data_IF_016379363959
#
_entry.id   IF_016379363959
#
_cell.length_a   1.000
_cell.length_b   1.000
_cell.length_c   1.000
_cell.angle_alpha   90.00
_cell.angle_beta   90.00
_cell.angle_gamma   90.00
#
_symmetry.space_group_name_H-M   'P 1'
#
loop_
_entity.id
_entity.type
_entity.pdbx_description
1 polymer ?
#
# COMPACT_ATOMS: atom_id res chain seq x y z
N UNK A 1 -59.57 42.89 -16.02
CA UNK A 1 -58.11 42.70 -15.39
C UNK A 1 -57.73 41.82 -14.24
N UNK A 2 -57.49 40.75 -14.55
CA UNK A 2 -57.34 39.59 -13.69
C UNK A 2 -55.51 39.42 -13.56
N UNK A 3 -54.93 40.18 -12.53
CA UNK A 3 -53.59 39.51 -12.03
C UNK A 3 -53.14 38.30 -11.66
N UNK A 4 -52.55 37.66 -12.57
CA UNK A 4 -51.68 36.39 -11.87
C UNK A 4 -50.63 36.61 -11.26
N UNK A 5 -50.52 36.17 -9.56
CA UNK A 5 -48.94 36.29 -9.01
C UNK A 5 -48.77 34.98 -9.18
N UNK A 6 -47.17 34.88 -10.02
CA UNK A 6 -46.72 34.03 -10.27
C UNK A 6 -45.50 33.14 -8.85
N UNK A 7 -46.17 32.24 -7.69
CA UNK A 7 -45.68 32.45 -7.26
C UNK A 7 -43.99 31.12 -7.39
N UNK A 8 -42.99 31.61 -7.85
CA UNK A 8 -42.01 30.72 -8.25
C UNK A 8 -41.19 30.17 -7.01
N UNK A 9 -41.71 29.14 -6.21
CA UNK A 9 -41.23 28.29 -5.43
C UNK A 9 -39.71 27.87 -6.04
N UNK A 10 -38.45 28.63 -5.35
CA UNK A 10 -37.00 28.09 -5.58
C UNK A 10 -36.93 27.38 -4.60
N UNK A 11 -37.24 25.85 -5.39
CA UNK A 11 -36.23 25.07 -4.55
C UNK A 11 -34.74 24.54 -4.13
N UNK A 12 -34.59 25.53 -3.41
CA UNK A 12 -32.97 25.11 -3.03
C UNK A 12 -33.00 23.93 -2.61
N UNK A 13 -32.55 23.11 -3.92
CA UNK A 13 -31.55 21.80 -3.07
C UNK A 13 -30.76 22.19 -2.49
N UNK A 14 -30.78 22.27 -1.26
CA UNK A 14 -29.30 21.98 -0.30
C UNK A 14 -29.10 20.54 0.00
N UNK A 15 -28.16 20.68 -1.12
CA UNK A 15 -27.52 19.06 -1.73
C UNK A 15 -27.04 19.10 -0.25
N UNK A 16 -26.96 18.12 0.86
CA UNK A 16 -26.07 17.46 1.45
C UNK A 16 -24.65 17.76 1.06
N UNK A 17 -23.63 18.38 1.48
CA UNK A 17 -22.45 18.94 1.04
C UNK A 17 -21.60 17.21 1.29
N UNK A 18 -21.63 16.68 0.46
CA UNK A 18 -20.46 15.14 0.20
C UNK A 18 -19.51 16.11 1.30
N UNK A 19 -19.28 15.12 2.26
CA UNK A 19 -18.22 15.59 3.51
C UNK A 19 -17.13 14.58 2.87
N UNK A 20 -16.90 15.35 1.69
CA UNK A 20 -15.49 14.74 0.64
C UNK A 20 -14.52 14.78 2.23
N UNK A 21 -14.21 13.47 2.15
CA UNK A 21 -12.77 13.15 2.53
C UNK A 21 -11.53 14.61 2.58
N UNK A 22 -11.64 14.91 4.02
CA UNK A 22 -11.20 15.78 4.56
C UNK A 22 -9.58 14.98 4.99
N UNK A 23 -9.47 13.90 5.33
CA UNK A 23 -8.89 12.88 5.83
C UNK A 23 -7.46 13.06 6.19
N UNK A 24 -6.97 13.47 5.31
CA UNK A 24 -5.44 14.48 5.47
C UNK A 24 -5.41 15.81 6.31
N UNK A 25 -6.59 16.58 5.83
CA UNK A 25 -6.68 18.02 6.83
C UNK A 25 -7.04 17.60 8.16
N UNK A 26 -8.26 16.49 8.15
CA UNK A 26 -8.68 15.90 9.61
C UNK A 26 -7.37 15.49 10.45
N UNK A 27 -6.32 14.78 9.59
CA UNK A 27 -5.76 14.07 10.33
C UNK A 27 -6.27 12.48 10.90
N UNK A 28 -6.98 12.05 10.11
CA UNK A 28 -8.04 10.79 10.42
C UNK A 28 -7.60 9.63 9.45
N UNK A 29 -7.83 8.50 10.06
CA UNK A 29 -7.80 7.60 9.03
C UNK A 29 -6.14 7.07 8.58
N UNK A 30 -5.47 7.53 9.42
CA UNK A 30 -3.99 7.15 8.91
C UNK A 30 -3.52 5.77 8.94
N UNK A 31 -2.56 5.43 8.22
CA UNK A 31 -1.95 3.84 8.85
C UNK A 31 -0.46 4.34 9.60
N UNK A 32 0.48 4.17 10.50
CA UNK A 32 1.66 3.90 10.59
C UNK A 32 2.51 2.88 9.81
N UNK A 33 3.15 4.52 8.69
CA UNK A 33 4.40 3.12 7.88
C UNK A 33 5.31 3.83 8.73
N UNK A 34 6.43 2.78 8.41
CA UNK A 34 7.96 3.50 8.67
C UNK A 34 8.16 3.57 10.40
N UNK A 35 7.19 2.25 10.47
CA UNK A 35 7.27 2.24 12.17
C UNK A 35 6.46 3.74 13.06
N UNK A 36 6.25 4.76 12.14
CA UNK A 36 5.76 5.85 12.77
C UNK A 36 5.63 7.18 12.23
N UNK A 37 5.88 6.76 10.79
CA UNK A 37 5.06 8.39 9.70
C UNK A 37 3.43 7.77 9.32
N UNK A 38 2.99 8.98 9.92
CA UNK A 38 1.30 8.71 9.28
C UNK A 38 1.61 8.59 7.61
N UNK A 39 0.66 7.88 7.15
CA UNK A 39 0.16 8.08 5.73
C UNK A 39 -0.81 7.39 5.55
N UNK A 40 -1.64 7.98 4.28
CA UNK A 40 -3.09 7.47 3.92
C UNK A 40 -2.65 7.19 2.37
N UNK A 41 -3.85 5.95 2.03
CA UNK A 41 -3.79 5.47 0.80
C UNK A 41 -4.31 6.35 -0.05
N UNK A 42 -4.02 6.36 -1.70
CA UNK A 42 -5.14 7.93 -2.43
C UNK A 42 -5.11 7.13 -3.62
N UNK A 43 -5.64 7.79 -4.48
CA UNK A 43 -6.01 7.52 -5.93
C UNK A 43 -6.12 8.71 -6.81
N UNK A 44 -5.25 8.97 -7.94
CA UNK A 44 -5.62 9.95 -8.80
C UNK A 44 -6.54 9.61 -9.91
N UNK A 45 -7.85 9.64 -10.06
CA UNK A 45 -8.56 9.16 -10.97
C UNK A 45 -8.80 10.15 -12.46
N UNK A 46 -8.48 9.36 -13.66
CA UNK A 46 -8.44 9.43 -14.82
C UNK A 46 -9.63 9.36 -15.73
N UNK A 47 -10.15 8.45 -15.29
CA UNK A 47 -11.34 7.97 -16.09
C UNK A 47 -12.33 9.20 -16.16
N UNK A 48 -12.76 10.55 -15.40
CA UNK A 48 -13.62 11.84 -15.93
C UNK A 48 -12.74 12.58 -17.07
N UNK A 49 -13.22 12.14 -17.90
CA UNK A 49 -12.62 13.80 -18.99
C UNK A 49 -12.76 15.00 -18.32
N UNK A 50 -11.41 15.47 -18.27
CA UNK A 50 -10.89 17.19 -18.01
C UNK A 50 -11.01 17.22 -16.76
N UNK A 51 -11.38 16.05 -15.26
CA UNK A 51 -11.62 16.32 -14.29
C UNK A 51 -10.44 15.14 -13.53
N UNK A 52 -9.45 15.61 -13.34
CA UNK A 52 -8.51 14.64 -12.28
C UNK A 52 -8.52 14.02 -11.35
N UNK A 53 -9.51 13.82 -10.16
CA UNK A 53 -9.91 14.45 -8.77
C UNK A 53 -8.55 13.27 -8.82
N UNK A 54 -8.50 13.90 -7.41
CA UNK A 54 -7.49 13.33 -6.71
C UNK A 54 -8.35 12.49 -4.92
N UNK A 55 -8.59 11.89 -4.41
CA UNK A 55 -8.53 11.23 -3.27
C UNK A 55 -7.94 10.53 -2.70
N UNK A 56 -7.66 11.28 -1.37
CA UNK A 56 -7.37 10.72 -0.13
C UNK A 56 -8.30 10.08 1.26
N UNK A 57 -7.87 8.68 1.40
CA UNK A 57 -8.94 7.73 1.94
C UNK A 57 -8.16 7.37 3.34
N UNK A 58 -9.04 6.48 4.14
CA UNK A 58 -8.87 5.71 4.96
C UNK A 58 -9.00 3.99 4.66
N UNK A 59 -7.57 3.95 4.69
CA UNK A 59 -7.35 2.06 4.12
C UNK A 59 -8.31 1.24 5.41
N UNK A 60 -8.54 1.71 6.48
CA UNK A 60 -9.14 0.66 7.10
C UNK A 60 -10.27 0.63 7.09
N UNK A 61 -10.85 1.84 6.16
CA UNK A 61 -12.21 1.57 5.57
C UNK A 61 -12.32 0.76 4.62
N UNK A 62 -11.85 1.42 3.61
CA UNK A 62 -11.35 0.77 2.28
C UNK A 62 -10.05 0.13 1.80
N UNK A 63 -10.30 -1.09 2.19
CA UNK A 63 -9.40 -2.22 2.20
C UNK A 63 -8.34 -2.36 0.49
N UNK A 64 -7.38 -1.23 0.49
CA UNK A 64 -7.26 -1.11 -0.56
C UNK A 64 -7.79 -0.08 -1.93
N UNK A 65 -7.04 0.13 -3.05
CA UNK A 65 -7.29 0.71 -4.13
C UNK A 65 -8.45 0.83 -4.75
N UNK A 66 -8.09 -1.14 -5.09
CA UNK A 66 -9.66 -1.73 -5.97
C UNK A 66 -10.64 -1.38 -4.85
N UNK A 67 -10.90 -1.54 -3.44
CA UNK A 67 -12.12 -1.44 -3.02
C UNK A 67 -12.69 -0.25 -2.57
N UNK A 68 -11.58 0.76 -2.75
CA UNK A 68 -11.90 2.14 -2.75
C UNK A 68 -12.71 2.70 -4.39
N UNK A 69 -12.55 1.80 -5.09
CA UNK A 69 -12.76 2.36 -6.56
C UNK A 69 -14.17 1.74 -6.93
N UNK A 70 -14.17 0.23 -6.27
CA UNK A 70 -15.54 -0.58 -6.37
C UNK A 70 -16.51 0.36 -5.27
N UNK A 71 -16.33 0.49 -4.29
CA UNK A 71 -16.89 0.75 -3.19
C UNK A 71 -17.59 2.04 -3.02
N UNK A 72 -16.22 3.34 -3.35
CA UNK A 72 -16.50 4.86 -2.93
C UNK A 72 -16.92 5.10 -4.38
N UNK A 73 -16.19 4.88 -5.34
CA UNK A 73 -16.68 5.55 -6.61
C UNK A 73 -17.58 4.75 -7.50
N UNK A 74 -17.92 3.32 -6.73
CA UNK A 74 -19.18 2.67 -7.49
C UNK A 74 -18.73 2.21 -8.92
N UNK A 75 -17.85 1.68 -9.27
CA UNK A 75 -17.37 1.68 -10.46
C UNK A 75 -17.15 -0.49 -10.06
N UNK A 76 -17.76 -1.08 -10.98
CA UNK A 76 -17.79 -3.13 -10.95
C UNK A 76 -16.85 -3.37 -11.64
N UNK A 77 -15.42 -2.78 -11.05
CA UNK A 77 -14.37 -3.83 -11.19
C UNK A 77 -13.34 -4.49 -10.12
N UNK A 78 -13.01 -5.82 -11.10
CA UNK A 78 -12.59 -6.56 -10.32
C UNK A 78 -11.13 -6.28 -10.11
N UNK A 79 -10.37 -6.80 -8.85
CA UNK A 79 -9.23 -6.59 -8.43
C UNK A 79 -7.99 -6.89 -9.83
N UNK A 80 -8.10 -7.82 -10.23
CA UNK A 80 -7.67 -7.82 -11.88
C UNK A 80 -7.76 -7.01 -12.85
N UNK A 81 -9.18 -6.56 -13.10
CA UNK A 81 -9.38 -5.32 -14.00
C UNK A 81 -8.54 -3.96 -14.07
N UNK A 82 -9.09 -3.62 -12.10
CA UNK A 82 -8.22 -2.66 -11.83
C UNK A 82 -6.53 -2.87 -11.88
N UNK A 83 -6.50 -3.83 -12.25
CA UNK A 83 -4.71 -3.65 -11.80
C UNK A 83 -4.44 -3.33 -13.48
N UNK A 84 -5.08 -3.44 -14.31
CA UNK A 84 -4.98 -3.55 -15.87
C UNK A 84 -5.69 -1.65 -16.22
N UNK A 85 -6.18 -1.65 -15.23
CA UNK A 85 -6.64 -0.22 -15.38
C UNK A 85 -5.91 0.77 -14.65
N UNK A 86 -4.18 0.53 -14.18
CA UNK A 86 -3.38 0.97 -13.37
C UNK A 86 -2.28 1.25 -14.23
N UNK A 87 -1.98 -0.28 -14.66
CA UNK A 87 -0.49 -0.50 -15.32
C UNK A 87 -0.46 -0.38 -17.17
N UNK A 88 -1.58 -0.13 -17.45
CA UNK A 88 -1.00 -0.23 -19.17
C UNK A 88 -1.44 1.94 -19.60
N UNK A 89 0.02 2.29 -20.10
CA UNK A 89 -0.61 3.98 -20.06
C UNK A 89 -1.68 4.12 -20.81
N UNK A 90 -1.82 3.27 -22.43
CA UNK A 90 -2.99 3.83 -22.73
C UNK A 90 -4.04 3.09 -22.60
N UNK A 91 -4.73 2.26 -21.72
CA UNK A 91 -6.15 2.37 -20.95
C UNK A 91 -6.02 2.74 -19.35
N UNK A 92 -4.75 3.46 -18.97
CA UNK A 92 -4.83 3.48 -17.47
C UNK A 92 -6.23 4.87 -17.07
N UNK A 93 -6.85 4.05 -16.46
CA UNK A 93 -7.78 5.39 -15.19
C UNK A 93 -7.64 5.32 -13.72
N UNK A 94 -6.53 4.83 -13.54
CA UNK A 94 -6.39 5.23 -11.90
C UNK A 94 -4.71 5.36 -12.09
N UNK A 95 -4.47 6.56 -10.68
CA UNK A 95 -3.03 6.29 -10.26
C UNK A 95 -2.82 6.16 -8.39
N UNK A 96 -2.57 4.72 -8.27
CA UNK A 96 -2.44 4.72 -6.83
C UNK A 96 -1.44 5.14 -6.28
N UNK A 97 -1.21 5.81 -5.16
CA UNK A 97 -0.42 6.61 -4.31
C UNK A 97 -0.69 6.11 -3.08
N UNK A 98 0.40 6.54 -2.04
CA UNK A 98 0.57 6.76 -0.72
C UNK A 98 1.12 8.07 -0.72
N UNK A 99 0.61 8.51 0.71
CA UNK A 99 0.70 10.57 0.98
C UNK A 99 1.12 10.13 2.29
N UNK A 100 2.35 10.82 2.52
CA UNK A 100 3.05 10.36 4.16
C UNK A 100 2.84 12.08 4.38
N UNK A 101 2.37 12.15 5.99
CA UNK A 101 2.30 13.30 6.75
C UNK A 101 3.80 13.77 7.17
N UNK A 102 4.46 15.21 6.63
CA UNK A 102 5.87 14.65 7.61
C UNK A 102 6.22 15.81 8.49
N UNK A 103 5.08 16.57 8.65
CA UNK A 103 4.79 17.58 9.48
C UNK A 103 5.09 17.84 11.24
N UNK A 104 5.26 16.23 11.32
CA UNK A 104 5.78 15.58 12.80
C UNK A 104 7.28 15.37 12.74
N UNK A 105 7.59 14.97 11.73
CA UNK A 105 9.03 14.86 11.51
C UNK A 105 9.74 16.28 11.12
N UNK A 106 11.14 16.12 11.32
CA UNK A 106 11.74 16.99 11.46
C UNK A 106 12.62 16.78 9.77
N UNK A 107 12.18 16.46 8.88
CA UNK A 107 12.66 15.99 7.69
C UNK A 107 13.01 16.90 6.41
N UNK A 108 14.63 17.12 6.76
CA UNK A 108 15.00 18.20 5.16
C UNK A 108 15.78 17.29 4.78
N UNK A 109 15.56 18.16 3.30
CA UNK A 109 16.67 17.47 2.18
C UNK A 109 17.54 18.22 1.20
N UNK A 110 18.44 17.55 1.05
CA UNK A 110 19.22 19.28 -0.01
C UNK A 110 18.93 20.28 0.74
N UNK A 111 19.16 20.64 2.27
CA UNK A 111 18.83 21.71 2.69
C UNK A 111 17.05 22.42 2.64
N UNK A 112 16.10 21.20 2.28
CA UNK A 112 14.77 22.48 1.88
C UNK A 112 13.96 21.21 3.19
N UNK A 113 13.15 22.12 3.98
CA UNK A 113 12.02 21.57 4.32
C UNK A 113 10.83 20.77 4.01
N UNK A 114 10.40 19.58 3.97
CA UNK A 114 9.44 18.76 3.49
C UNK A 114 8.00 18.59 4.19
N UNK A 115 6.88 18.97 4.09
CA UNK A 115 5.56 18.89 5.18
C UNK A 115 4.89 17.59 4.10
N UNK A 116 5.46 16.84 3.10
CA UNK A 116 4.73 15.70 3.12
C UNK A 116 5.55 14.69 1.67
N UNK A 117 5.68 13.66 1.72
CA UNK A 117 5.85 13.08 0.57
C UNK A 117 5.14 12.18 -0.13
N UNK A 118 5.09 11.92 -1.62
CA UNK A 118 4.16 10.76 -2.19
C UNK A 118 5.20 9.98 -2.61
N UNK A 119 4.54 8.69 -2.54
CA UNK A 119 5.23 7.93 -3.67
C UNK A 119 4.25 6.91 -4.41
N UNK A 120 4.45 7.01 -5.55
CA UNK A 120 3.54 6.25 -6.43
C UNK A 120 3.40 4.58 -6.20
N UNK A 121 2.30 4.26 -5.98
CA UNK A 121 2.63 2.42 -5.86
C UNK A 121 2.79 1.85 -6.81
N UNK A 122 3.41 0.59 -6.78
CA UNK A 122 4.15 0.06 -7.64
C UNK A 122 3.03 -1.30 -8.40
N UNK A 123 2.40 -1.29 -9.47
CA UNK A 123 1.30 -1.72 -10.12
C UNK A 123 2.08 -2.23 -11.25
N UNK A 124 3.41 -2.70 -10.98
CA UNK A 124 4.10 -3.11 -12.56
C UNK A 124 3.82 -2.11 -13.98
N UNK A 125 3.89 -0.55 -13.35
CA UNK A 125 3.43 0.12 -14.52
C UNK A 125 4.58 -0.33 -15.64
N UNK A 126 3.84 -0.23 -16.89
CA UNK A 126 4.80 -0.91 -18.68
C UNK A 126 4.78 1.06 -19.18
N UNK A 127 4.90 2.14 -18.52
CA UNK A 127 5.21 3.08 -19.07
C UNK A 127 7.04 3.01 -19.64
N UNK A 128 7.39 3.28 -20.92
CA UNK A 128 8.66 3.66 -20.63
C UNK A 128 9.00 5.03 -20.07
N UNK A 129 10.38 5.20 -20.27
CA UNK A 129 11.10 5.99 -19.34
C UNK A 129 10.74 7.69 -19.47
N UNK A 130 10.44 7.98 -20.89
CA UNK A 130 9.92 9.41 -21.06
C UNK A 130 8.12 9.37 -20.38
N UNK A 131 7.48 8.29 -20.77
CA UNK A 131 5.78 8.24 -19.89
C UNK A 131 6.48 8.27 -18.75
N UNK A 132 7.13 7.58 -17.98
CA UNK A 132 6.93 7.39 -16.26
C UNK A 132 7.09 8.76 -15.96
N UNK A 133 8.35 9.34 -16.34
CA UNK A 133 8.70 10.73 -15.98
C UNK A 133 7.48 11.71 -15.73
N UNK A 134 7.03 11.31 -17.28
CA UNK A 134 5.92 12.36 -17.44
C UNK A 134 4.58 11.64 -16.42
N UNK A 135 4.38 10.95 -15.95
CA UNK A 135 3.19 10.41 -15.23
C UNK A 135 3.76 10.69 -13.88
N UNK A 136 4.87 10.55 -13.51
CA UNK A 136 5.45 11.01 -11.92
C UNK A 136 5.20 12.46 -11.86
N UNK A 137 5.45 13.33 -12.84
CA UNK A 137 5.80 14.70 -12.91
C UNK A 137 3.95 15.19 -12.52
N UNK A 138 3.29 14.58 -13.64
CA UNK A 138 1.37 14.99 -13.62
C UNK A 138 0.83 14.81 -12.42
N UNK A 139 1.23 13.64 -11.81
CA UNK A 139 0.91 13.06 -10.49
C UNK A 139 1.35 13.71 -9.27
N UNK A 140 2.47 14.38 -9.14
CA UNK A 140 3.06 15.53 -7.93
C UNK A 140 2.01 16.36 -8.37
N UNK A 141 1.83 17.10 -9.40
CA UNK A 141 1.67 18.21 -9.46
C UNK A 141 -0.15 18.17 -9.47
N UNK A 142 -0.56 17.07 -9.84
CA UNK A 142 -2.39 17.24 -8.95
C UNK A 142 -2.39 16.81 -7.74
N UNK A 143 -1.44 15.73 -7.10
CA UNK A 143 -1.75 16.06 -5.46
C UNK A 143 -1.29 17.34 -5.03
N UNK A 144 -0.17 17.96 -5.42
CA UNK A 144 0.34 19.23 -4.99
C UNK A 144 -1.02 19.87 -4.72
N UNK A 145 -1.50 20.57 -6.32
CA UNK A 145 -2.75 21.60 -6.32
C UNK A 145 -4.00 21.13 -5.56
N UNK A 146 -4.21 19.56 -5.35
CA UNK A 146 -5.17 19.43 -4.25
C UNK A 146 -5.31 19.38 -3.04
N UNK A 147 -4.14 19.35 -2.36
CA UNK A 147 -3.31 19.54 -1.21
C UNK A 147 -3.63 20.87 -0.85
N UNK A 148 -3.11 21.87 -1.82
CA UNK A 148 -3.42 23.67 -1.48
C UNK A 148 -4.30 23.65 -1.41
N UNK A 149 -5.72 23.16 -2.44
CA UNK A 149 -6.77 23.49 -2.25
C UNK A 149 -7.72 23.02 -0.95
N UNK A 150 -7.31 22.17 -0.03
CA UNK A 150 -7.61 21.54 0.85
C UNK A 150 -7.24 22.12 2.26
N UNK A 151 -5.91 22.56 2.44
CA UNK A 151 -4.97 22.99 3.36
C UNK A 151 -3.99 23.42 3.07
N UNK A 152 -4.33 24.81 3.19
CA UNK A 152 -3.30 26.52 2.73
C UNK A 152 -1.97 26.30 3.50
N UNK A 153 -2.02 25.35 4.12
CA UNK A 153 -0.59 25.18 5.22
C UNK A 153 0.29 23.75 4.56
N UNK A 154 -0.45 23.06 3.38
CA UNK A 154 0.34 21.89 3.52
C UNK A 154 1.54 22.04 3.09
N UNK A 155 2.68 22.71 2.95
CA UNK A 155 3.80 23.28 2.72
C UNK A 155 4.12 22.38 1.23
N UNK A 156 5.97 22.13 1.72
CA UNK A 156 6.34 21.49 0.05
C UNK A 156 5.95 20.26 0.41
N UNK A 157 6.01 19.50 -0.65
CA UNK A 157 6.26 17.62 -1.45
C UNK A 157 7.73 17.59 -1.77
N UNK A 158 7.72 16.47 -1.72
CA UNK A 158 9.04 15.35 -2.45
C UNK A 158 8.23 14.01 -2.51
N UNK A 159 9.00 13.69 -4.16
CA UNK A 159 8.40 12.43 -4.69
C UNK A 159 9.76 11.22 -3.97
N UNK A 160 9.10 10.07 -3.96
CA UNK A 160 10.15 9.00 -3.05
C UNK A 160 9.98 8.47 -4.71
N UNK A 161 11.40 8.03 -4.61
CA UNK A 161 12.06 6.98 -5.86
C UNK A 161 11.97 5.56 -5.20
N UNK A 162 11.49 4.32 -5.79
CA UNK A 162 12.48 2.84 -5.25
C UNK A 162 14.07 2.91 -5.65
N UNK A 163 14.30 2.49 -4.81
CA UNK A 163 15.69 2.14 -5.18
C UNK A 163 15.76 0.49 -6.19
N UNK A 164 14.61 -0.27 -6.33
CA UNK A 164 14.45 -1.38 -6.84
C UNK A 164 14.43 -0.93 -8.46
N UNK A 165 15.60 -1.51 -9.12
CA UNK A 165 15.11 -1.54 -11.05
C UNK A 165 13.58 -2.42 -10.99
N UNK A 166 13.53 -3.32 -10.56
CA UNK A 166 12.09 -3.98 -10.82
C UNK A 166 10.57 -3.47 -10.20
N UNK A 167 10.58 -2.54 -9.43
CA UNK A 167 9.79 -1.71 -8.85
C UNK A 167 9.57 -0.57 -10.34
N UNK A 168 8.26 -0.33 -9.95
CA UNK A 168 8.05 0.94 -11.35
C UNK A 168 7.13 2.38 -10.15
N UNK A 169 7.24 3.36 -9.53
CA UNK A 169 8.72 4.27 -10.66
C UNK A 169 9.85 4.11 -9.16
N UNK A 170 11.14 3.62 -10.48
CA UNK A 170 12.49 3.77 -9.72
C UNK A 170 12.93 5.04 -9.85
N UNK A 171 14.47 4.68 -9.46
CA UNK A 171 15.41 5.63 -9.54
C UNK A 171 15.87 5.65 -10.88
N UNK A 172 15.57 5.19 -11.97
CA UNK A 172 15.97 5.30 -13.35
C UNK A 172 15.28 6.34 -13.69
N UNK A 173 14.18 6.78 -13.44
CA UNK A 173 13.57 8.44 -13.30
C UNK A 173 14.05 9.85 -12.59
N UNK A 174 14.70 9.67 -11.85
CA UNK A 174 15.22 10.36 -11.04
C UNK A 174 16.27 11.69 -11.13
N UNK A 175 17.12 11.00 -12.55
CA UNK A 175 18.00 12.70 -13.23
C UNK A 175 16.46 13.47 -14.48
N UNK A 176 15.34 12.62 -14.86
CA UNK A 176 14.15 12.84 -15.76
C UNK A 176 13.60 14.04 -14.68
N UNK A 177 13.66 13.54 -13.65
CA UNK A 177 12.27 14.57 -12.67
C UNK A 177 13.02 15.51 -11.71
N UNK A 178 14.60 15.38 -11.66
CA UNK A 178 15.51 16.71 -11.69
C UNK A 178 15.15 17.61 -12.49
N UNK A 179 15.52 17.24 -13.95
CA UNK A 179 15.34 18.74 -14.81
C UNK A 179 14.18 19.46 -14.97
N UNK A 180 13.13 18.45 -14.57
CA UNK A 180 11.76 19.08 -14.66
C UNK A 180 12.18 20.38 -13.02
N UNK A 181 13.06 20.08 -12.71
CA UNK A 181 12.66 20.93 -11.43
C UNK A 181 12.16 20.49 -10.04
N UNK A 182 11.88 19.62 -10.16
CA UNK A 182 10.90 18.96 -8.90
C UNK A 182 11.64 18.10 -7.70
N UNK A 183 11.27 18.23 -6.64
CA UNK A 183 11.55 17.77 -5.16
C UNK A 183 11.84 16.45 -5.45
N UNK A 184 12.82 15.93 -5.23
CA UNK A 184 12.83 13.99 -5.47
C UNK A 184 13.65 13.21 -4.87
N UNK A 185 13.76 12.40 -3.87
CA UNK A 185 14.33 11.54 -3.04
C UNK A 185 14.35 9.68 -3.68
N UNK A 186 15.70 9.34 -3.18
CA UNK A 186 15.27 8.02 -3.02
C UNK A 186 14.70 7.53 -1.73
N UNK A 187 14.06 6.28 -2.11
CA UNK A 187 13.42 5.99 -0.77
C UNK A 187 13.97 5.36 0.19
N UNK A 188 15.67 4.94 -0.01
CA UNK A 188 16.57 4.67 1.00
C UNK A 188 17.22 6.03 1.85
N UNK A 189 17.33 6.88 0.92
CA UNK A 189 17.43 8.07 1.55
C UNK A 189 16.76 8.27 2.50
N UNK A 190 15.64 8.23 2.21
CA UNK A 190 14.79 8.79 2.73
C UNK A 190 14.17 8.21 4.22
N UNK A 191 14.46 6.68 4.01
CA UNK A 191 14.13 5.92 5.23
C UNK A 191 15.33 6.06 6.17
N UNK A 192 17.01 6.67 6.30
CA UNK A 192 17.66 6.77 6.66
C UNK A 192 17.48 8.15 7.58
N UNK A 193 16.87 9.23 6.78
CA UNK A 193 16.75 10.36 7.19
C UNK A 193 14.89 10.60 8.19
N UNK A 194 14.05 9.58 7.91
CA UNK A 194 13.34 9.46 9.10
C UNK A 194 13.61 8.72 10.14
N UNK A 195 14.74 8.28 10.22
CA UNK A 195 15.36 7.18 11.06
C UNK A 195 14.38 5.86 11.23
N UNK A 196 14.06 5.43 10.29
CA UNK A 196 13.34 4.16 10.20
C UNK A 196 14.58 3.21 9.73
N UNK A 197 14.38 2.34 10.75
CA UNK A 197 15.51 1.14 10.69
C UNK A 197 14.30 -0.02 10.00
N UNK A 198 14.49 -0.30 8.96
CA UNK A 198 13.94 -2.07 8.13
C UNK A 198 14.69 -2.96 8.36
N UNK A 199 15.48 -2.70 9.45
CA UNK A 199 16.44 -4.15 9.92
C UNK A 199 15.33 -4.80 11.22
N UNK A 200 14.01 -4.15 11.56
CA UNK A 200 13.40 -4.63 12.43
C UNK A 200 12.69 -5.48 11.89
N UNK A 201 12.08 -6.77 12.29
CA UNK A 201 10.98 -7.80 11.86
C UNK A 201 9.78 -6.79 11.97
N UNK A 202 8.90 -6.49 11.20
CA UNK A 202 8.05 -5.99 11.14
C UNK A 202 6.36 -7.07 10.94
N UNK A 203 5.34 -6.78 11.81
CA UNK A 203 4.53 -7.56 12.10
C UNK A 203 3.29 -6.51 11.65
N UNK A 204 2.52 -7.46 10.56
CA UNK A 204 1.78 -6.86 9.59
C UNK A 204 0.54 -7.12 9.82
N UNK A 205 0.39 -8.52 9.70
CA UNK A 205 -0.61 -8.50 10.38
C UNK A 205 -0.74 -10.05 11.65
N UNK A 206 -1.08 -9.22 12.98
CA UNK A 206 -0.64 -10.42 14.02
C UNK A 206 -1.47 -11.83 13.92
N UNK A 207 -1.16 -12.48 14.55
CA UNK A 207 -1.68 -13.77 14.73
C UNK A 207 -0.64 -15.02 15.19
N UNK A 208 -1.20 -16.33 15.65
CA UNK A 208 -0.40 -17.58 15.88
C UNK A 208 -1.13 -18.33 15.18
N UNK A 209 -0.33 -19.68 14.37
CA UNK A 209 -0.48 -20.39 13.76
C UNK A 209 0.52 -21.87 13.41
N UNK A 210 -0.43 -22.65 13.30
CA UNK A 210 0.57 -24.10 12.97
C UNK A 210 0.64 -24.38 11.89
N UNK A 211 1.69 -24.65 10.79
CA UNK A 211 1.66 -24.92 9.61
C UNK A 211 3.24 -25.29 9.13
N UNK A 212 3.10 -25.52 7.98
CA UNK A 212 4.56 -26.06 7.00
C UNK A 212 5.29 -24.93 6.32
N UNK A 213 6.72 -24.59 6.61
CA UNK A 213 7.02 -23.73 6.33
C UNK A 213 7.41 -24.00 4.63
N UNK A 214 7.41 -23.26 3.59
CA UNK A 214 7.84 -23.55 2.36
C UNK A 214 8.30 -22.38 1.95
N UNK A 215 9.93 -22.52 2.07
CA UNK A 215 10.93 -21.11 1.64
C UNK A 215 10.60 -21.58 -0.07
N UNK A 216 11.08 -19.82 -0.71
CA UNK A 216 10.79 -19.67 -1.95
C UNK A 216 11.69 -18.87 -2.50
N UNK A 217 12.90 -19.25 -3.22
CA UNK A 217 14.13 -18.22 -3.54
C UNK A 217 13.30 -17.16 -4.54
N UNK A 218 14.27 -16.44 -4.53
CA UNK A 218 14.36 -15.02 -5.77
C UNK A 218 13.86 -15.30 -6.73
N UNK A 219 12.64 -15.42 -7.93
CA UNK A 219 12.42 -16.33 -9.32
C UNK A 219 11.45 -17.51 -8.89
N UNK A 220 11.43 -17.91 -7.66
CA UNK A 220 10.31 -18.67 -7.60
C UNK A 220 8.91 -18.50 -6.69
N UNK A 221 8.79 -16.94 -6.52
CA UNK A 221 7.67 -16.46 -6.12
C UNK A 221 6.28 -17.25 -6.15
N UNK A 222 6.13 -17.22 -7.64
CA UNK A 222 4.70 -18.00 -8.26
C UNK A 222 4.70 -18.89 -8.33
N UNK A 223 5.42 -19.69 -8.16
CA UNK A 223 5.02 -21.41 -7.63
C UNK A 223 4.62 -21.97 -6.93
N UNK A 224 4.22 -20.72 -5.71
CA UNK A 224 3.21 -20.61 -4.69
C UNK A 224 2.01 -21.31 -5.01
N UNK A 225 1.81 -23.15 -4.57
CA UNK A 225 0.31 -23.20 -4.70
C UNK A 225 -0.71 -23.14 -3.14
N UNK A 226 -1.75 -23.19 -3.72
CA UNK A 226 -2.72 -22.67 -2.40
C UNK A 226 -2.69 -23.99 -1.75
N UNK A 227 -2.41 -23.79 -0.35
CA UNK A 227 -2.21 -24.75 0.82
C UNK A 227 -2.60 -24.02 2.08
N UNK A 228 -3.85 -25.11 2.70
CA UNK A 228 -3.85 -24.34 3.73
C UNK A 228 -3.10 -25.20 5.20
N UNK A 229 -2.17 -25.80 4.55
CA UNK A 229 -1.30 -26.03 5.80
C UNK A 229 0.21 -24.84 5.31
N UNK A 230 -0.01 -24.32 4.49
CA UNK A 230 1.46 -23.68 4.11
C UNK A 230 1.69 -22.53 4.98
N UNK A 231 2.85 -22.20 5.35
CA UNK A 231 3.45 -20.92 5.98
C UNK A 231 4.77 -20.49 4.73
N UNK A 232 4.56 -19.77 3.57
CA UNK A 232 4.75 -19.27 2.42
C UNK A 232 6.37 -18.62 3.44
N UNK A 233 7.86 -18.53 2.89
CA UNK A 233 8.63 -17.49 3.07
C UNK A 233 9.35 -17.18 1.61
N UNK A 234 8.71 -15.95 1.50
CA UNK A 234 9.35 -15.06 0.40
C UNK A 234 10.22 -14.38 -0.20
N UNK A 235 11.64 -14.45 -0.26
CA UNK A 235 12.56 -13.81 -0.81
C UNK A 235 11.82 -12.45 -1.49
N UNK A 236 11.21 -12.88 -2.22
CA UNK A 236 10.61 -11.82 -2.95
C UNK A 236 9.20 -11.65 -3.42
N UNK A 237 8.84 -10.70 -3.08
CA UNK A 237 7.10 -10.50 -3.26
C UNK A 237 6.52 -11.04 -4.46
N UNK A 238 5.42 -11.89 -4.06
CA UNK A 238 4.44 -13.03 -5.77
C UNK A 238 3.84 -11.83 -6.07
N UNK A 239 3.55 -12.08 -7.59
CA UNK A 239 2.30 -11.14 -8.16
C UNK A 239 0.77 -11.48 -7.49
N UNK A 240 0.99 -12.89 -7.83
CA UNK A 240 -0.45 -13.62 -6.64
C UNK A 240 -0.19 -14.16 -5.75
N UNK A 241 -0.70 -13.78 -4.44
CA UNK A 241 -0.47 -14.53 -3.20
C UNK A 241 -1.53 -15.44 -3.07
N UNK A 242 -0.98 -16.46 -3.11
CA UNK A 242 -1.74 -18.43 -2.60
C UNK A 242 -2.57 -17.88 -1.39
N UNK A 243 -3.44 -18.70 -1.03
CA UNK A 243 -4.08 -18.95 -0.14
C UNK A 243 -3.11 -20.22 0.78
N UNK A 244 -2.73 -19.87 1.60
CA UNK A 244 -2.30 -20.39 2.99
C UNK A 244 -2.45 -19.47 4.62
N UNK A 245 -1.90 -20.55 5.61
CA UNK A 245 -2.15 -20.26 6.92
C UNK A 245 -1.06 -18.91 7.35
N UNK A 246 -0.42 -18.75 6.90
CA UNK A 246 0.57 -17.79 6.71
C UNK A 246 1.67 -17.13 5.73
N UNK A 247 2.36 -15.95 5.86
CA UNK A 247 3.14 -15.20 5.16
C UNK A 247 4.27 -14.19 5.83
N UNK A 248 5.56 -14.66 5.61
CA UNK A 248 6.14 -14.20 5.53
C UNK A 248 7.61 -13.73 4.41
N UNK A 249 7.95 -12.20 4.52
CA UNK A 249 8.44 -11.81 3.21
C UNK A 249 10.25 -11.08 3.42
N UNK A 250 10.81 -11.40 2.73
CA UNK A 250 12.33 -10.83 3.42
C UNK A 250 12.30 -9.62 2.88
N UNK A 251 11.81 -9.08 2.07
CA UNK A 251 11.53 -7.64 1.59
C UNK A 251 10.67 -6.82 2.62
N UNK A 252 11.54 -5.59 2.77
CA UNK A 252 10.28 -4.97 3.48
C UNK A 252 9.13 -4.37 3.25
N UNK A 253 8.12 -4.55 3.72
CA UNK A 253 6.44 -4.09 3.31
C UNK A 253 6.09 -2.81 4.06
N UNK A 254 4.97 -2.47 3.47
CA UNK A 254 4.36 -1.39 4.33
C UNK A 254 2.84 -1.94 4.28
N UNK A 255 1.83 -1.47 5.33
CA UNK A 255 0.54 -2.32 6.08
C UNK A 255 0.11 -1.82 4.50
N UNK A 256 -0.08 -0.87 3.72
CA UNK A 256 -0.43 -1.00 2.26
C UNK A 256 0.11 -2.14 1.07
N UNK A 257 0.95 -2.80 1.23
CA UNK A 257 1.16 -4.19 0.68
C UNK A 257 0.03 -4.79 0.22
N UNK A 258 0.30 -5.13 -1.02
CA UNK A 258 -0.74 -6.37 -1.66
C UNK A 258 -0.90 -7.87 -0.68
N UNK A 259 -0.09 -8.00 -0.37
CA UNK A 259 0.27 -9.01 0.92
C UNK A 259 -0.48 -9.08 2.22
N UNK A 260 -0.51 -7.83 2.62
CA UNK A 260 -0.65 -7.25 3.79
C UNK A 260 -2.32 -7.06 3.45
N UNK A 261 -3.14 -6.44 2.53
CA UNK A 261 -4.30 -6.42 2.37
C UNK A 261 -4.81 -7.74 2.28
N UNK A 262 -4.36 -8.70 1.61
CA UNK A 262 -5.26 -10.03 1.41
C UNK A 262 -4.52 -10.54 2.45
N UNK A 263 -4.15 -10.43 3.26
CA UNK A 263 -3.64 -11.52 4.33
C UNK A 263 -4.67 -10.45 5.72
N UNK A 264 -4.95 -9.38 5.77
CA UNK A 264 -5.79 -8.67 6.70
C UNK A 264 -7.52 -9.32 6.16
N UNK A 265 -7.43 -9.36 4.79
CA UNK A 265 -8.94 -10.01 4.29
C UNK A 265 -8.78 -11.49 4.48
N UNK A 266 -8.02 -12.46 4.65
CA UNK A 266 -7.96 -13.59 5.06
C UNK A 266 -8.10 -13.81 6.42
N UNK A 267 -7.45 -12.92 7.20
CA UNK A 267 -7.24 -13.17 8.82
C UNK A 267 -5.86 -13.97 8.72
N UNK A 268 -5.18 -13.87 7.78
CA UNK A 268 -4.00 -14.41 7.76
C UNK A 268 -2.79 -13.84 8.21
N UNK A 269 -1.50 -14.48 9.43
CA UNK A 269 -1.07 -13.54 9.66
C UNK A 269 0.17 -13.56 9.14
N UNK A 270 0.83 -12.28 8.88
CA UNK A 270 1.91 -11.80 7.84
C UNK A 270 2.85 -10.76 8.78
N UNK A 271 4.15 -11.11 8.24
CA UNK A 271 5.60 -10.26 8.89
C UNK A 271 6.01 -10.54 7.62
N UNK A 272 6.94 -9.04 7.85
CA UNK A 272 8.24 -8.60 7.17
C UNK A 272 9.48 -9.04 8.03
N UNK A 273 10.87 -10.29 7.79
CA UNK A 273 11.40 -10.05 8.61
C UNK A 273 13.02 -9.91 7.73
N UNK A 274 13.33 -9.37 8.73
CA UNK A 274 15.44 -8.56 7.66
C UNK A 274 16.08 -8.79 8.59
N UNK A 275 15.97 -9.95 10.15
CA UNK A 275 16.98 -10.53 10.77
C UNK A 275 17.29 -11.73 9.92
N UNK A 276 19.06 -11.75 9.87
CA UNK A 276 19.68 -12.11 9.53
C UNK A 276 19.94 -13.80 10.13
N UNK A 277 19.65 -14.07 11.57
CA UNK A 277 19.52 -15.38 11.98
C UNK A 277 18.47 -15.71 11.88
N UNK A 278 17.06 -14.85 11.96
CA UNK A 278 16.09 -15.31 11.59
C UNK A 278 15.66 -16.16 10.12
N UNK A 279 16.40 -15.36 9.34
CA UNK A 279 16.17 -15.81 7.70
C UNK A 279 16.92 -16.78 7.79
N UNK A 280 18.27 -17.35 8.18
CA UNK A 280 19.22 -18.43 8.17
C UNK A 280 18.14 -19.20 9.22
N UNK A 281 17.65 -19.32 10.05
CA UNK A 281 16.51 -20.45 10.79
C UNK A 281 15.42 -20.48 9.62
N UNK A 282 14.91 -20.00 9.03
CA UNK A 282 13.58 -19.83 8.18
C UNK A 282 13.92 -20.73 7.04
N UNK A 283 15.42 -20.82 6.36
CA UNK A 283 15.64 -21.65 5.74
C UNK A 283 15.89 -23.04 5.67
N UNK A 284 16.49 -23.43 7.00
CA UNK A 284 16.92 -24.42 7.80
C UNK A 284 15.13 -25.71 8.24
N UNK A 285 13.95 -24.67 8.24
CA UNK A 285 13.35 -24.91 8.36
C UNK A 285 12.24 -25.33 7.70
N UNK A 286 12.62 -25.14 6.45
CA UNK A 286 11.72 -25.26 5.09
C UNK A 286 11.49 -26.69 5.16
N UNK A 287 10.13 -27.04 4.56
CA UNK A 287 9.45 -28.43 4.72
C UNK A 287 8.87 -28.79 6.21
N UNK A 288 9.59 -28.03 7.29
CA UNK A 288 9.12 -28.77 8.82
C UNK A 288 8.20 -27.75 9.40
N UNK A 289 7.31 -28.43 9.97
CA UNK A 289 6.05 -28.12 10.88
C UNK A 289 6.67 -27.27 11.84
N UNK A 290 5.86 -26.14 12.00
CA UNK A 290 6.37 -25.09 12.75
C UNK A 290 4.66 -23.96 13.42
N UNK A 291 5.04 -24.00 14.71
CA UNK A 291 4.29 -22.97 15.04
C UNK A 291 5.19 -21.18 15.13
N UNK A 292 3.65 -20.70 13.99
CA UNK A 292 4.54 -19.16 14.11
C UNK A 292 3.59 -18.28 15.02
N UNK A 293 4.10 -17.29 15.75
CA UNK A 293 3.23 -16.26 16.62
C UNK A 293 3.89 -15.16 15.99
N UNK A 294 3.35 -14.27 16.07
CA UNK A 294 3.44 -13.02 15.23
C UNK A 294 2.68 -11.85 16.51
N UNK A 295 3.36 -11.29 17.37
CA UNK A 295 2.75 -9.84 18.27
C UNK A 295 3.22 -8.64 17.72
N UNK A 296 2.27 -7.83 17.10
CA UNK A 296 2.21 -6.76 17.22
C UNK A 296 2.56 -5.54 17.90
N UNK A 297 2.21 -5.44 19.34
CA UNK A 297 2.64 -4.64 20.01
C UNK A 297 4.14 -4.46 21.00
N UNK A 298 4.59 -6.24 21.19
CA UNK A 298 6.11 -6.31 20.70
C UNK A 298 6.99 -5.89 19.43
N UNK A 299 6.05 -6.46 18.42
CA UNK A 299 6.57 -5.85 17.31
C UNK A 299 7.96 -7.37 17.19
N UNK A 300 7.27 -8.74 17.88
CA UNK A 300 8.26 -9.92 17.75
C UNK A 300 7.63 -10.65 16.70
N UNK A 301 8.52 -11.87 16.45
CA UNK A 301 8.48 -12.88 15.50
C UNK A 301 9.19 -13.88 16.35
N UNK A 302 8.01 -14.99 16.72
CA UNK A 302 8.57 -16.37 17.48
C UNK A 302 8.26 -17.36 16.55
N UNK A 303 9.29 -18.52 15.99
CA UNK A 303 8.82 -18.95 15.59
C UNK A 303 9.88 -21.16 16.08
N UNK A 304 8.57 -21.48 16.55
CA UNK A 304 9.11 -22.75 17.52
C UNK A 304 8.77 -24.62 16.13
N UNK A 305 9.20 -25.62 16.75
CA UNK A 305 8.80 -26.37 15.93
C UNK A 305 7.81 -26.99 16.47
N UNK A 306 6.65 -27.36 15.34
CA UNK A 306 5.71 -28.23 15.73
C UNK A 306 5.60 -29.36 15.49
N UNK A 307 4.72 -30.52 16.54
CA UNK A 307 4.23 -31.58 16.21
C UNK A 307 3.66 -31.37 14.94
N UNK A 308 3.96 -32.58 13.88
CA UNK A 308 2.84 -33.06 12.65
C UNK A 308 1.40 -33.09 13.16
N UNK A 309 0.99 -33.15 13.88
CA UNK A 309 0.03 -33.96 14.66
C UNK A 309 -1.12 -32.35 14.91
N UNK A 310 -0.40 -31.29 15.18
CA UNK A 310 -0.99 -30.12 15.43
C UNK A 310 -1.35 -29.26 14.33
N UNK A 311 -0.71 -29.58 13.24
CA UNK A 311 -0.66 -29.15 11.62
C UNK A 311 -1.89 -29.83 11.16
N UNK A 312 -2.08 -30.81 11.84
CA UNK A 312 -3.70 -31.28 10.58
C UNK A 312 -4.41 -31.78 11.01
N UNK A 313 -4.73 -31.57 12.87
CA UNK A 313 -5.54 -31.42 13.75
C UNK A 313 -7.01 -30.63 13.14
N UNK A 314 -6.70 -29.55 12.24
CA UNK A 314 -7.88 -28.95 11.50
C UNK A 314 -8.79 -28.94 10.91
N UNK A 315 -8.64 -30.29 10.11
CA UNK A 315 -9.25 -30.95 8.90
C UNK A 315 -10.53 -31.86 9.24
N UNK A 316 -9.86 -32.57 10.67
CA UNK A 316 -11.03 -33.32 11.69
C UNK A 316 -12.38 -32.55 11.95
N UNK A 317 -12.20 -31.62 12.12
CA UNK A 317 -13.45 -31.11 12.90
C UNK A 317 -14.64 -30.40 12.03
N UNK A 318 -14.13 -30.23 10.44
CA UNK A 318 -15.59 -29.88 9.72
C UNK A 318 -15.90 -30.98 8.95
N UNK A 319 -15.41 -32.76 8.85
CA UNK A 319 -16.13 -33.58 8.65
C UNK A 319 -17.49 -33.95 9.11
N UNK A 320 -17.03 -33.79 10.55
CA UNK A 320 -18.05 -34.05 11.32
C UNK A 320 -19.63 -33.54 11.81
N UNK A 321 -19.82 -31.93 10.87
CA UNK A 321 -20.87 -31.75 11.05
C UNK A 321 -21.52 -31.81 9.43
#
# INVERSE_FOLDING_TARGET
>A
MKNKFVMIIVFLFLLPSLNAQNHWKNKTGFILEFGNVPAWAGIVDLAPAGKKPVYVFDDNIYKGHSNFVLRFLKRKVTFAAFKDLVKYPATRQYIPFNLYDLRKKDFSYNNEKYSWALKMCDYRLQDNSEEMIKLVSETYTHIKNYLESIDSACGKGIILLSNSETATPNISSLEGIKKLGLPVCQLKEFNTLIKYNPKTNQVLNPGTINGIIHYLNAGEEDDAVNDGNAIYVFEKTPERVPLAKGFITLQPQTFLSHINLLAINRKTPNVSVSDNDLVAQLKTLNGKPVKLSCDKEKNSVEIENAELSSVTSLLNTVRKR
#
